data_IF_080788345433
#
_entry.id   IF_080788345433
#
_cell.length_a   1.000
_cell.length_b   1.000
_cell.length_c   1.000
_cell.angle_alpha   90.00
_cell.angle_beta   90.00
_cell.angle_gamma   90.00
#
_symmetry.space_group_name_H-M   'P 1'
#
loop_
_entity.id
_entity.type
_entity.pdbx_description
1 polymer ?
#
# COMPACT_ATOMS: atom_id res chain seq x y z
N UNK A 1 26.81 20.57 5.32
CA UNK A 1 25.88 20.81 4.31
C UNK A 1 25.26 19.61 3.70
N UNK A 2 24.23 18.91 4.37
CA UNK A 2 23.61 17.91 3.90
C UNK A 2 23.39 17.77 2.60
N UNK A 3 23.92 17.04 1.64
CA UNK A 3 24.16 16.72 0.06
C UNK A 3 22.15 15.96 0.03
N UNK A 4 22.64 16.47 -1.13
CA UNK A 4 21.16 15.92 -2.01
C UNK A 4 20.75 14.64 -1.59
N UNK A 5 21.30 13.31 -1.36
CA UNK A 5 21.18 12.18 -0.84
C UNK A 5 20.05 12.05 0.46
N UNK A 6 20.54 13.41 1.01
CA UNK A 6 19.40 13.41 2.37
C UNK A 6 17.72 13.37 2.30
N UNK A 7 17.94 14.35 0.92
CA UNK A 7 16.44 15.33 0.44
C UNK A 7 16.25 13.81 -0.41
N UNK A 8 16.20 12.72 -1.25
CA UNK A 8 16.01 11.97 -1.52
C UNK A 8 15.90 10.89 -0.83
N UNK A 9 16.55 10.45 0.58
CA UNK A 9 16.30 9.67 1.28
C UNK A 9 14.61 10.02 2.38
N UNK A 10 14.61 11.17 2.28
CA UNK A 10 13.06 11.80 2.87
C UNK A 10 12.03 11.89 1.75
N UNK A 11 12.20 11.91 0.73
CA UNK A 11 11.44 11.22 -0.58
C UNK A 11 10.91 10.06 -0.66
N UNK A 12 11.54 9.18 -0.42
CA UNK A 12 11.43 7.53 -1.17
C UNK A 12 10.83 6.54 0.12
N UNK A 13 10.71 7.03 1.38
CA UNK A 13 10.83 5.76 2.17
C UNK A 13 9.26 5.41 2.71
N UNK A 14 7.91 5.41 1.96
CA UNK A 14 7.20 4.56 2.84
C UNK A 14 7.20 3.50 2.99
N UNK A 15 6.90 2.96 3.89
CA UNK A 15 7.78 1.57 4.23
C UNK A 15 6.51 0.52 3.90
N UNK A 16 6.90 -0.14 2.51
CA UNK A 16 6.14 -0.94 1.99
C UNK A 16 6.42 -2.61 2.08
N UNK A 17 5.77 -3.36 2.73
CA UNK A 17 6.29 -4.07 2.89
C UNK A 17 4.87 -5.68 1.57
N UNK A 18 5.77 -6.26 1.20
CA UNK A 18 4.86 -7.56 0.27
C UNK A 18 4.76 -8.87 1.19
N UNK A 19 3.45 -8.76 0.83
CA UNK A 19 2.96 -10.53 1.30
C UNK A 19 2.65 -11.40 0.08
N UNK A 20 2.47 -12.94 0.40
CA UNK A 20 1.56 -13.84 -0.23
C UNK A 20 0.31 -13.90 0.28
N UNK A 21 -0.56 -13.76 -0.25
CA UNK A 21 -2.53 -13.97 -0.12
C UNK A 21 -2.40 -14.52 1.14
N UNK A 22 -2.14 -15.51 1.76
CA UNK A 22 -2.55 -16.16 2.83
C UNK A 22 -1.83 -14.91 4.00
N UNK A 23 -0.89 -14.88 3.93
CA UNK A 23 -0.13 -13.51 5.10
C UNK A 23 -1.19 -12.51 4.58
N UNK A 24 -1.37 -11.76 3.90
CA UNK A 24 -2.37 -10.53 3.29
C UNK A 24 -3.52 -10.64 4.21
N UNK A 25 -3.87 -11.42 3.69
CA UNK A 25 -5.59 -12.07 4.22
C UNK A 25 -5.49 -11.91 6.00
N UNK A 26 -4.17 -13.07 6.38
CA UNK A 26 -4.26 -12.78 8.05
C UNK A 26 -3.82 -11.26 8.42
N UNK A 27 -3.38 -10.14 7.72
CA UNK A 27 -3.14 -8.84 8.18
C UNK A 27 -4.60 -8.16 8.31
N UNK A 28 -5.39 -8.65 6.76
CA UNK A 28 -6.82 -8.18 6.87
C UNK A 28 -7.03 -8.87 8.13
N UNK A 29 -7.54 -9.71 8.65
CA UNK A 29 -8.34 -10.26 9.49
C UNK A 29 -7.85 -9.14 10.57
N UNK A 30 -6.60 -9.30 10.84
CA UNK A 30 -6.11 -8.58 12.29
C UNK A 30 -6.44 -7.16 12.14
N UNK A 31 -6.09 -6.41 11.04
CA UNK A 31 -6.14 -4.97 11.58
C UNK A 31 -7.50 -4.60 10.41
N UNK A 32 -8.52 -5.72 10.50
CA UNK A 32 -10.02 -5.35 10.27
C UNK A 32 -9.88 -3.92 9.41
N UNK A 33 -9.21 -3.62 8.09
CA UNK A 33 -9.13 -2.48 7.80
C UNK A 33 -10.58 -1.77 7.31
N UNK A 34 -10.90 -1.12 7.16
CA UNK A 34 -12.53 -0.34 6.43
C UNK A 34 -12.53 -0.35 4.99
N UNK A 35 -11.15 0.02 4.15
CA UNK A 35 -11.51 -0.15 2.77
C UNK A 35 -9.68 -1.11 2.63
N UNK A 36 -10.34 -1.60 1.62
CA UNK A 36 -8.85 -1.94 0.90
C UNK A 36 -8.71 -1.20 -0.36
N UNK A 37 -7.13 -0.65 -0.97
CA UNK A 37 -7.30 -0.51 -2.30
C UNK A 37 -6.73 -0.98 -2.94
N UNK A 38 -6.83 -0.82 -4.70
CA UNK A 38 -6.44 -1.54 -5.63
C UNK A 38 -6.05 -0.89 -6.59
N UNK A 39 -4.79 -0.62 -7.24
CA UNK A 39 -3.91 -0.28 -8.44
C UNK A 39 -4.02 -1.44 -9.22
N UNK A 40 -4.67 -1.57 -10.12
CA UNK A 40 -4.07 -2.29 -11.27
C UNK A 40 -4.31 -3.88 -10.54
N UNK A 41 -3.25 -4.72 -10.44
CA UNK A 41 -3.55 -6.35 -9.40
C UNK A 41 -3.00 -6.02 -8.12
N UNK A 42 -2.63 -4.96 -7.48
CA UNK A 42 -2.45 -4.88 -6.61
C UNK A 42 -3.18 -4.26 -5.02
N UNK A 43 -3.35 -4.93 -4.48
CA UNK A 43 -4.53 -4.26 -3.52
C UNK A 43 -3.58 -4.22 -2.07
N UNK A 44 -3.85 -3.32 -1.69
CA UNK A 44 -3.02 -2.59 -0.31
C UNK A 44 -3.92 -1.97 0.21
N UNK A 45 -3.62 -1.80 1.88
CA UNK A 45 -3.70 -1.05 2.87
C UNK A 45 -2.37 -0.79 4.12
N UNK A 46 -3.15 0.34 4.99
CA UNK A 46 -2.13 0.78 6.01
C UNK A 46 -2.25 -0.25 7.00
N UNK A 47 -1.33 -0.53 7.86
CA UNK A 47 -1.45 -1.15 8.97
C UNK A 47 -0.43 -1.04 9.56
N UNK A 48 -0.07 -0.02 11.02
CA UNK A 48 0.86 0.28 11.94
C UNK A 48 1.86 1.10 11.15
N UNK A 49 1.89 2.10 10.11
CA UNK A 49 2.50 2.67 9.49
C UNK A 49 3.48 2.74 8.42
N UNK A 50 2.95 0.77 7.80
CA UNK A 50 3.42 0.19 6.88
C UNK A 50 2.10 0.26 6.09
N UNK A 51 2.55 0.80 4.33
CA UNK A 51 1.65 0.05 3.40
C UNK A 51 1.67 -1.14 3.47
N UNK A 52 0.59 -2.17 3.46
CA UNK A 52 0.96 -3.73 3.19
C UNK A 52 0.50 -3.57 1.70
N UNK A 53 1.06 -4.80 1.33
CA UNK A 53 0.23 -4.98 -0.25
C UNK A 53 0.24 -6.29 -0.55
N UNK A 54 -0.61 -6.43 -1.26
CA UNK A 54 -0.43 -8.39 -2.32
C UNK A 54 -1.06 -8.03 -3.50
N UNK A 55 -0.04 -8.96 -4.32
CA UNK A 55 -0.97 -8.95 -5.89
C UNK A 55 -1.23 -10.42 -6.20
N UNK A 56 -1.15 -10.90 -4.98
CA UNK A 56 -2.54 -12.42 -5.58
C UNK A 56 -3.50 -12.45 -5.20
N UNK A 57 -4.28 -11.68 -4.38
CA UNK A 57 -5.42 -11.23 -4.02
C UNK A 57 -6.36 -10.75 -5.51
N UNK A 58 -7.76 -11.28 -4.99
CA UNK A 58 -9.06 -10.65 -6.08
C UNK A 58 -10.08 -10.47 -5.12
N UNK A 59 -10.66 -9.54 -5.89
CA UNK A 59 -11.57 -8.18 -4.91
C UNK A 59 -12.54 -9.59 -3.76
N UNK A 60 -12.97 -10.32 -4.56
CA UNK A 60 -13.70 -11.51 -3.76
C UNK A 60 -13.43 -12.17 -3.06
N UNK A 61 -11.62 -11.95 -2.65
CA UNK A 61 -11.52 -12.13 -1.07
C UNK A 61 -11.31 -11.40 -0.30
N UNK A 62 -11.72 -10.52 -0.28
CA UNK A 62 -12.17 -9.59 0.85
C UNK A 62 -13.66 -8.98 1.32
N UNK A 63 -14.35 -9.04 2.36
CA UNK A 63 -15.33 -9.15 2.58
C UNK A 63 -15.73 -7.67 2.93
N UNK A 64 -14.28 -6.34 2.50
CA UNK A 64 -14.17 -5.22 2.68
C UNK A 64 -14.58 -4.60 1.29
N UNK A 65 -14.92 -3.16 0.91
CA UNK A 65 -14.83 -2.54 0.07
C UNK A 65 -13.49 -2.48 -0.60
N UNK A 66 -13.56 -3.06 -1.61
CA UNK A 66 -12.77 -2.68 -2.37
C UNK A 66 -12.57 -1.42 -3.51
N UNK A 67 -11.66 0.02 -3.04
CA UNK A 67 -11.68 1.18 -3.63
C UNK A 67 -10.52 0.97 -4.86
N UNK A 68 -11.20 0.99 -5.64
CA UNK A 68 -9.70 1.60 -7.46
C UNK A 68 -8.82 2.69 -6.88
N UNK A 69 -7.91 2.81 -6.87
CA UNK A 69 -6.79 4.10 -6.91
C UNK A 69 -6.34 4.27 -8.03
N UNK A 70 -6.26 5.62 -8.22
CA UNK A 70 -5.91 6.32 -9.93
C UNK A 70 -4.29 5.86 -10.12
N UNK A 71 -3.87 6.08 -8.98
CA UNK A 71 -2.14 5.69 -9.02
C UNK A 71 -1.62 4.76 -7.46
N UNK A 72 -0.53 3.98 -7.59
CA UNK A 72 0.03 4.28 -6.13
C UNK A 72 1.77 5.00 -6.52
N UNK A 73 1.77 5.89 -6.10
CA UNK A 73 3.13 6.75 -6.20
C UNK A 73 3.64 6.73 -4.77
N UNK A 74 5.15 7.03 -5.44
CA UNK A 74 6.17 7.30 -4.40
C UNK A 74 5.82 8.85 -3.80
N UNK A 75 5.94 9.51 -5.20
CA UNK A 75 6.18 10.86 -5.22
C UNK A 75 4.99 11.96 -4.54
N UNK A 76 5.45 13.10 -4.25
CA UNK A 76 4.73 14.22 -4.19
C UNK A 76 3.58 14.07 -5.01
N UNK A 77 2.22 14.44 -4.80
CA UNK A 77 1.45 15.11 -5.83
C UNK A 77 1.74 16.10 -6.48
N UNK A 78 2.23 16.15 -7.68
CA UNK A 78 2.69 17.15 -8.44
C UNK A 78 1.35 18.09 -9.70
N UNK A 79 0.80 18.73 -8.66
CA UNK A 79 0.23 19.75 -9.37
C UNK A 79 0.50 19.97 -10.79
N UNK A 80 0.34 19.47 -12.16
CA UNK A 80 0.25 19.86 -13.27
C UNK A 80 -0.26 21.62 -13.35
#
# INVERSE_FOLDING_TARGET
MATAAAYEAALSSSYRVKFRKDQFMELVRMAQPRHIYRVKNMHFFAYDGFVMYCQECMDHDFGQRVIEAIEFSNEPWRKS
#
